data_IF_886758339770
#
_entry.id   IF_886758339770
#
_cell.length_a   1.000
_cell.length_b   1.000
_cell.length_c   1.000
_cell.angle_alpha   90.00
_cell.angle_beta   90.00
_cell.angle_gamma   90.00
#
_symmetry.space_group_name_H-M   'P 1'
#
loop_
_entity.id
_entity.type
_entity.pdbx_description
1 polymer ?
#
# COMPACT_ATOMS: atom_id res chain seq x y z
N UNK A 1 -0.95 45.32 -24.69
CA UNK A 1 -0.61 44.18 -26.19
C UNK A 1 0.76 43.11 -26.26
N UNK A 2 1.87 43.52 -24.98
CA UNK A 2 2.81 42.82 -25.10
C UNK A 2 2.75 41.73 -23.50
N UNK A 3 1.74 42.18 -22.53
CA UNK A 3 1.14 41.58 -21.72
C UNK A 3 0.53 40.07 -22.17
N UNK A 4 -0.77 40.43 -23.27
CA UNK A 4 -1.30 39.16 -23.44
C UNK A 4 -0.58 37.82 -24.51
N UNK A 5 0.02 39.23 -25.53
CA UNK A 5 1.10 37.74 -26.19
C UNK A 5 2.38 37.05 -25.04
N UNK A 6 2.08 38.04 -24.18
CA UNK A 6 3.04 36.41 -23.15
C UNK A 6 2.43 35.56 -22.18
N UNK A 7 0.86 36.09 -22.39
CA UNK A 7 -0.38 35.13 -21.19
C UNK A 7 -0.30 34.22 -22.76
N UNK A 8 -0.50 34.21 -23.82
CA UNK A 8 -0.67 33.37 -25.00
C UNK A 8 0.24 32.65 -24.97
N UNK A 9 1.58 32.99 -24.90
CA UNK A 9 3.02 32.25 -24.52
C UNK A 9 3.38 31.26 -23.43
N UNK A 10 2.63 32.01 -22.83
CA UNK A 10 2.67 31.06 -21.56
C UNK A 10 1.44 29.72 -21.40
N UNK A 11 0.70 30.18 -22.12
CA UNK A 11 -0.75 29.51 -21.99
C UNK A 11 -0.10 28.26 -23.37
N UNK A 12 0.10 28.32 -24.15
CA UNK A 12 0.84 27.29 -25.25
C UNK A 12 2.24 26.72 -24.52
N UNK A 13 2.81 27.30 -23.56
CA UNK A 13 4.24 26.40 -22.96
C UNK A 13 3.27 25.73 -22.01
N UNK A 14 2.49 25.66 -21.24
CA UNK A 14 1.61 24.76 -20.50
C UNK A 14 0.84 23.77 -21.49
N UNK A 15 0.58 24.14 -22.81
CA UNK A 15 -0.59 23.03 -23.72
C UNK A 15 0.32 22.54 -23.94
N UNK A 16 2.14 22.63 -24.83
CA UNK A 16 2.88 21.71 -24.95
C UNK A 16 3.75 21.18 -23.79
N UNK A 17 3.40 21.53 -22.96
CA UNK A 17 3.90 20.66 -21.39
C UNK A 17 3.04 19.84 -20.73
N UNK A 18 1.93 19.49 -21.30
CA UNK A 18 0.97 18.93 -21.33
C UNK A 18 -0.06 18.79 -19.40
N UNK A 19 0.31 20.12 -18.91
CA UNK A 19 -0.57 20.47 -17.88
C UNK A 19 -2.09 21.15 -18.34
N UNK A 20 -2.93 20.46 -18.57
CA UNK A 20 -3.88 20.22 -19.08
C UNK A 20 -4.71 20.06 -17.81
N UNK A 21 -5.19 20.94 -16.90
CA UNK A 21 -5.90 20.16 -16.46
C UNK A 21 -7.62 19.23 -16.85
N UNK A 22 -6.66 17.91 -15.98
CA UNK A 22 -7.79 16.92 -16.22
C UNK A 22 -9.02 16.66 -15.58
N UNK A 23 -9.70 17.85 -14.95
CA UNK A 23 -10.76 17.89 -14.90
C UNK A 23 -11.13 16.76 -13.22
N UNK A 24 -9.98 16.46 -12.62
CA UNK A 24 -10.08 16.42 -11.23
C UNK A 24 -10.68 17.27 -10.06
N UNK A 25 -11.16 17.37 -9.15
CA UNK A 25 -11.84 18.56 -7.67
C UNK A 25 -10.63 19.16 -7.66
N UNK A 26 -10.26 19.96 -7.70
CA UNK A 26 -9.41 20.70 -6.50
C UNK A 26 -9.60 20.45 -5.59
N UNK A 27 -8.79 20.05 -4.54
CA UNK A 27 -8.58 20.06 -2.90
C UNK A 27 -10.15 19.44 -2.29
N UNK A 28 -10.48 18.33 -3.18
CA UNK A 28 -11.52 17.17 -2.44
C UNK A 28 -10.70 16.07 -1.38
N UNK A 29 -9.72 16.05 -1.72
CA UNK A 29 -8.66 15.32 -0.62
C UNK A 29 -7.93 16.18 0.03
N UNK A 30 -7.82 16.22 1.85
CA UNK A 30 -6.69 16.80 1.94
C UNK A 30 -5.93 16.17 2.71
N UNK A 31 -4.70 17.19 2.73
CA UNK A 31 -3.16 16.30 3.42
C UNK A 31 -3.71 15.56 4.47
N UNK A 32 -4.02 15.13 5.23
CA UNK A 32 -4.63 14.71 6.22
C UNK A 32 -5.39 13.24 5.36
N UNK A 33 -6.66 13.13 4.92
CA UNK A 33 -6.91 12.30 3.91
C UNK A 33 -6.26 11.57 3.01
N UNK A 34 -5.45 12.39 2.50
CA UNK A 34 -4.05 11.94 1.44
C UNK A 34 -3.66 11.24 2.09
N UNK A 35 -3.10 11.59 3.44
CA UNK A 35 -2.10 10.60 4.44
C UNK A 35 -2.46 9.01 4.82
N UNK A 36 -4.06 9.69 5.29
CA UNK A 36 -4.68 8.11 5.65
C UNK A 36 -5.19 7.23 4.33
N UNK A 37 -5.21 7.61 3.38
CA UNK A 37 -5.13 6.87 2.16
C UNK A 37 -4.03 6.26 1.91
N UNK A 38 -2.40 7.16 1.90
CA UNK A 38 -1.24 6.35 1.38
C UNK A 38 -1.03 5.28 2.56
N UNK A 39 -1.29 5.51 4.28
CA UNK A 39 -1.69 4.86 5.10
C UNK A 39 -2.57 2.79 4.75
N UNK A 40 -3.56 3.39 4.34
CA UNK A 40 -4.51 2.07 3.76
C UNK A 40 -3.71 1.25 2.75
N UNK A 41 -2.96 2.56 1.49
CA UNK A 41 -3.06 1.52 0.58
C UNK A 41 -1.27 0.69 1.26
N UNK A 42 -0.64 1.39 1.74
CA UNK A 42 0.74 0.31 2.89
C UNK A 42 0.06 -1.22 3.18
N UNK A 43 -1.44 -0.80 3.88
CA UNK A 43 -1.93 -1.96 4.74
C UNK A 43 -1.37 -2.51 5.52
N UNK A 44 -0.82 -2.01 7.05
CA UNK A 44 0.98 -1.98 7.76
C UNK A 44 0.14 -3.42 8.54
N UNK A 45 -0.99 -3.82 8.73
CA UNK A 45 -1.00 -5.02 9.24
C UNK A 45 -0.93 -6.36 8.82
N UNK A 46 -0.90 -5.97 7.39
CA UNK A 46 -1.06 -6.89 6.44
C UNK A 46 0.33 -7.14 6.29
N UNK A 47 1.31 -6.85 5.89
CA UNK A 47 2.56 -6.87 5.43
C UNK A 47 3.26 -6.78 7.02
N UNK A 48 3.05 -6.32 7.91
CA UNK A 48 3.81 -6.97 9.32
C UNK A 48 3.53 -8.24 9.96
N UNK A 49 1.94 -9.00 9.74
CA UNK A 49 1.82 -10.04 9.52
C UNK A 49 2.36 -11.00 8.85
N UNK A 50 2.26 -10.71 7.17
CA UNK A 50 2.87 -11.89 6.57
C UNK A 50 4.67 -11.59 6.35
N UNK A 51 4.93 -10.46 7.17
CA UNK A 51 6.94 -10.42 7.03
C UNK A 51 7.30 -10.62 8.19
N UNK A 52 7.12 -10.63 9.55
CA UNK A 52 7.76 -10.32 10.82
C UNK A 52 7.63 -11.47 10.49
N UNK A 53 7.45 -12.67 10.70
CA UNK A 53 7.53 -14.58 11.15
C UNK A 53 9.15 -14.58 10.12
N UNK A 54 9.00 -14.74 8.71
CA UNK A 54 9.96 -14.06 8.02
C UNK A 54 11.34 -13.65 8.26
N UNK A 55 11.07 -12.40 8.64
CA UNK A 55 12.42 -11.58 9.01
C UNK A 55 12.94 -12.01 9.94
N UNK A 56 12.35 -12.72 11.57
CA UNK A 56 12.82 -13.19 12.63
C UNK A 56 13.32 -14.24 12.26
N UNK A 57 12.39 -15.25 10.93
CA UNK A 57 13.53 -16.72 10.62
C UNK A 57 14.60 -16.61 9.93
N UNK A 58 14.94 -15.22 9.20
CA UNK A 58 15.98 -14.94 8.37
C UNK A 58 17.07 -14.23 9.62
N UNK A 59 17.00 -13.46 10.11
CA UNK A 59 18.08 -12.26 10.36
C UNK A 59 18.24 -12.32 12.14
N UNK A 60 16.83 -13.41 12.42
CA UNK A 60 16.82 -13.41 14.40
C UNK A 60 16.61 -11.69 14.74
N UNK A 61 17.47 -11.86 15.48
CA UNK A 61 17.28 -10.59 16.60
C UNK A 61 18.13 -9.33 15.71
N UNK A 62 19.04 -9.00 14.25
CA UNK A 62 19.14 -7.94 13.84
C UNK A 62 17.91 -7.43 13.09
N UNK A 63 16.37 -8.06 13.29
CA UNK A 63 15.06 -7.47 12.79
C UNK A 63 15.30 -6.01 13.09
N UNK A 64 15.70 -4.92 14.00
CA UNK A 64 15.53 -3.68 13.91
C UNK A 64 16.63 -3.28 12.83
N UNK A 65 17.92 -3.76 12.85
CA UNK A 65 18.95 -3.31 11.42
C UNK A 65 18.58 -3.17 10.34
N UNK A 66 17.68 -4.56 9.64
CA UNK A 66 17.07 -4.93 8.71
C UNK A 66 16.09 -3.41 8.02
N UNK A 67 15.10 -3.68 9.21
CA UNK A 67 14.03 -2.51 8.93
C UNK A 67 14.58 -1.53 8.68
N UNK A 68 15.20 -0.81 9.77
CA UNK A 68 16.26 0.37 9.54
C UNK A 68 16.87 0.53 7.88
N UNK A 69 17.93 -0.65 7.36
CA UNK A 69 18.16 -0.94 6.09
C UNK A 69 16.97 -0.58 4.89
N UNK A 70 15.94 -1.23 5.47
CA UNK A 70 15.10 -1.04 4.08
C UNK A 70 14.03 0.49 4.41
N UNK A 71 13.79 0.85 5.33
CA UNK A 71 13.41 1.94 5.43
C UNK A 71 14.38 3.39 4.95
N UNK A 72 15.76 3.32 4.21
CA UNK A 72 16.28 4.71 3.88
C UNK A 72 15.74 4.47 2.40
N UNK A 73 16.20 3.07 1.55
CA UNK A 73 15.45 3.36 0.24
C UNK A 73 14.32 4.04 0.12
N UNK A 74 13.65 3.19 0.53
CA UNK A 74 11.87 3.68 0.66
C UNK A 74 11.72 4.86 1.23
N UNK A 75 12.52 5.71 1.98
CA UNK A 75 11.87 7.35 2.19
C UNK A 75 12.62 8.00 1.26
N UNK A 76 13.86 8.21 0.40
CA UNK A 76 14.49 8.17 -0.42
C UNK A 76 13.18 8.57 -1.86
N UNK A 77 12.94 7.45 -1.66
CA UNK A 77 11.96 7.23 -2.89
C UNK A 77 10.45 8.50 -3.07
N UNK A 78 10.07 7.89 -1.52
CA UNK A 78 9.07 9.04 -1.17
C UNK A 78 9.12 10.48 -1.32
N UNK A 79 10.54 10.80 -0.83
CA UNK A 79 11.24 12.26 -0.97
C UNK A 79 11.25 12.80 -2.34
N UNK A 80 11.34 11.91 -3.50
CA UNK A 80 11.31 12.25 -5.02
C UNK A 80 9.91 12.28 -5.19
N UNK A 81 9.41 11.05 -4.99
CA UNK A 81 7.96 11.51 -5.25
C UNK A 81 7.51 12.74 -4.76
N UNK A 82 7.73 13.02 -3.37
CA UNK A 82 6.73 14.44 -3.10
C UNK A 82 7.37 15.48 -4.12
N UNK A 83 8.71 15.47 -4.08
CA UNK A 83 9.37 16.72 -5.39
C UNK A 83 8.85 16.94 -6.61
N UNK A 84 9.00 15.59 -7.41
CA UNK A 84 7.66 15.47 -8.51
C UNK A 84 6.46 15.67 -8.59
N UNK A 85 5.88 15.47 -7.29
CA UNK A 85 4.27 16.15 -7.57
C UNK A 85 4.03 17.20 -7.10
N UNK A 86 5.11 17.85 -6.31
CA UNK A 86 5.02 19.16 -6.24
C UNK A 86 5.41 20.11 -7.55
N UNK A 87 6.30 19.64 -8.09
CA UNK A 87 6.35 20.12 -9.72
C UNK A 87 5.67 19.99 -10.63
N UNK A 88 5.20 18.72 -10.82
CA UNK A 88 4.44 18.19 -11.90
C UNK A 88 3.26 17.38 -11.28
N UNK A 89 1.73 17.76 -10.55
CA UNK A 89 1.05 17.55 -10.09
C UNK A 89 0.36 16.58 -11.61
N UNK A 90 0.60 14.93 -12.13
CA UNK A 90 0.00 14.83 -12.68
C UNK A 90 -0.28 13.39 -12.40
N UNK A 91 -2.09 12.55 -12.48
CA UNK A 91 -2.34 11.44 -12.06
C UNK A 91 -2.04 10.16 -12.68
N UNK A 92 -1.05 10.38 -13.58
CA UNK A 92 -0.14 9.16 -14.15
C UNK A 92 1.38 8.93 -13.47
N UNK A 93 1.44 10.15 -12.66
CA UNK A 93 2.68 9.73 -11.90
C UNK A 93 4.03 9.61 -12.25
N UNK A 94 4.25 8.29 -12.38
CA UNK A 94 5.55 7.47 -12.25
C UNK A 94 5.81 6.94 -13.84
N UNK A 95 4.78 7.15 -14.45
CA UNK A 95 4.88 6.72 -15.99
C UNK A 95 5.03 8.32 -16.56
N UNK A 96 3.72 9.25 -16.07
CA UNK A 96 4.17 10.51 -17.05
C UNK A 96 5.36 11.01 -16.38
N UNK A 97 6.01 11.08 -15.43
CA UNK A 97 7.17 11.54 -14.72
C UNK A 97 8.55 11.15 -15.53
N UNK A 98 8.49 9.72 -15.56
CA UNK A 98 9.68 8.82 -16.21
C UNK A 98 9.49 8.94 -17.96
N UNK A 99 8.25 8.99 -18.59
CA UNK A 99 8.18 9.81 -19.88
C UNK A 99 8.89 10.77 -20.15
N UNK A 100 8.35 11.95 -19.57
CA UNK A 100 8.91 13.39 -19.42
C UNK A 100 10.54 13.32 -19.35
N UNK A 101 10.59 12.71 -18.12
CA UNK A 101 12.10 12.77 -18.10
C UNK A 101 13.47 12.25 -18.67
N UNK A 102 13.02 10.95 -18.94
CA UNK A 102 13.62 9.77 -20.02
C UNK A 102 13.21 9.68 -21.14
N UNK A 103 12.15 9.83 -21.65
CA UNK A 103 11.75 9.93 -22.97
C UNK A 103 10.69 9.11 -23.00
N UNK A 104 10.01 8.54 -23.88
CA UNK A 104 8.85 7.43 -23.91
C UNK A 104 8.98 6.02 -23.95
N UNK A 105 10.12 5.16 -24.30
CA UNK A 105 10.63 3.92 -23.84
C UNK A 105 10.65 3.68 -22.50
N UNK A 106 11.22 4.58 -21.64
CA UNK A 106 11.42 4.55 -20.55
C UNK A 106 10.17 4.75 -19.48
N UNK A 107 9.30 5.10 -19.99
CA UNK A 107 7.77 5.88 -19.59
C UNK A 107 7.04 4.73 -19.81
N UNK A 108 7.06 3.46 -20.89
CA UNK A 108 6.84 2.62 -21.08
C UNK A 108 6.79 1.33 -20.42
N UNK A 109 8.16 1.64 -20.36
CA UNK A 109 8.92 0.32 -19.12
C UNK A 109 8.17 0.35 -17.92
N UNK A 110 8.35 1.85 -17.81
CA UNK A 110 7.66 2.25 -15.99
C UNK A 110 6.24 2.11 -16.06
N UNK A 111 5.61 2.38 -16.92
CA UNK A 111 3.90 2.00 -16.83
C UNK A 111 3.64 0.31 -17.01
N UNK A 112 4.41 -0.45 -17.38
CA UNK A 112 4.31 -1.83 -17.98
C UNK A 112 4.63 -2.63 -16.63
N UNK A 113 5.90 -2.18 -15.68
CA UNK A 113 6.42 -2.52 -14.66
C UNK A 113 5.27 -2.15 -13.41
N UNK A 114 4.58 -1.26 -13.51
CA UNK A 114 3.71 -0.49 -12.32
C UNK A 114 2.48 -1.69 -12.52
N UNK A 115 1.98 -2.22 -13.57
CA UNK A 115 0.65 -3.05 -13.81
C UNK A 115 1.04 -4.18 -13.44
N UNK A 116 2.56 -5.23 -13.66
CA UNK A 116 2.84 -6.67 -13.59
C UNK A 116 2.93 -6.43 -11.99
N UNK A 117 3.49 -5.25 -11.30
CA UNK A 117 3.78 -4.98 -9.72
C UNK A 117 2.15 -5.58 -9.20
N UNK A 118 1.47 -3.99 -9.54
CA UNK A 118 0.16 -4.41 -9.03
C UNK A 118 -0.76 -5.85 -9.35
N UNK A 119 -0.75 -6.14 -10.48
CA UNK A 119 -1.35 -8.12 -10.30
C UNK A 119 -0.74 -8.63 -9.33
N UNK A 120 0.73 -8.83 -9.11
CA UNK A 120 1.02 -9.78 -8.30
C UNK A 120 0.52 -9.44 -6.80
N UNK A 121 1.14 -8.07 -6.47
CA UNK A 121 0.70 -7.87 -5.40
C UNK A 121 -1.15 -7.61 -4.80
N UNK A 122 -1.79 -7.17 -5.69
CA UNK A 122 -3.30 -7.70 -5.50
C UNK A 122 -3.84 -9.06 -5.32
N UNK A 123 -3.15 -9.95 -6.07
CA UNK A 123 -3.33 -11.23 -6.34
C UNK A 123 -3.07 -11.90 -5.32
N UNK A 124 -2.00 -11.76 -4.04
CA UNK A 124 -1.35 -11.79 -3.00
C UNK A 124 -2.07 -11.47 -2.35
N UNK A 125 -2.49 -10.20 -2.07
CA UNK A 125 -3.36 -9.64 -0.97
C UNK A 125 -5.21 -10.49 -1.03
N UNK A 126 -5.18 -10.83 -2.21
CA UNK A 126 -6.91 -11.39 -2.77
C UNK A 126 -6.48 -12.82 -1.71
N UNK A 127 -5.43 -13.63 -1.91
CA UNK A 127 -5.33 -14.73 -1.35
C UNK A 127 -5.01 -15.38 -0.21
N UNK A 128 -4.39 -13.92 0.28
CA UNK A 128 -4.58 -13.97 2.07
C UNK A 128 -5.86 -13.47 2.99
N UNK A 129 -6.33 -12.49 1.69
CA UNK A 129 -7.73 -12.06 2.17
C UNK A 129 -8.90 -13.38 2.44
N UNK A 130 -8.80 -14.01 1.74
CA UNK A 130 -9.31 -15.37 1.33
C UNK A 130 -8.61 -16.24 2.51
N UNK A 131 -7.62 -16.61 2.86
CA UNK A 131 -7.41 -17.46 4.05
C UNK A 131 -7.87 -16.91 4.96
N UNK A 132 -7.70 -15.54 5.79
CA UNK A 132 -8.24 -15.20 7.17
C UNK A 132 -9.68 -15.13 6.78
N UNK A 133 -10.35 -14.86 5.63
CA UNK A 133 -11.50 -14.52 5.86
C UNK A 133 -12.16 -16.08 6.10
N UNK A 134 -11.70 -17.29 5.62
CA UNK A 134 -12.29 -18.50 6.01
C UNK A 134 -11.51 -18.71 7.55
N UNK A 135 -10.89 -18.71 7.84
CA UNK A 135 -10.39 -18.49 9.31
C UNK A 135 -11.41 -17.76 10.21
N UNK A 136 -11.45 -16.62 10.07
CA UNK A 136 -12.34 -15.78 10.43
C UNK A 136 -13.62 -16.29 11.26
N UNK A 137 -14.45 -16.85 9.81
CA UNK A 137 -15.59 -17.71 9.45
C UNK A 137 -16.24 -18.63 10.03
N UNK A 138 -14.50 -19.50 10.42
CA UNK A 138 -14.47 -20.70 11.25
C UNK A 138 -14.44 -20.49 12.60
N UNK A 139 -13.41 -19.34 12.54
CA UNK A 139 -13.73 -18.79 14.51
C UNK A 139 -15.50 -18.50 15.01
N UNK A 140 -16.31 -17.62 13.92
CA UNK A 140 -17.09 -17.41 14.24
C UNK A 140 -18.42 -18.23 14.29
N UNK A 141 -18.30 -19.20 13.15
CA UNK A 141 -19.05 -20.56 13.21
C UNK A 141 -18.66 -22.02 14.06
N UNK A 142 -17.66 -21.57 15.07
CA UNK A 142 -16.96 -22.48 15.61
C UNK A 142 -16.86 -23.85 15.08
N UNK A 143 -17.06 -23.86 13.67
CA UNK A 143 -16.43 -24.83 12.58
C UNK A 143 -15.41 -24.84 12.40
N UNK A 144 -14.17 -25.88 12.64
CA UNK A 144 -12.64 -25.96 12.13
C UNK A 144 -12.85 -26.57 10.82
N UNK A 145 -13.99 -27.59 10.08
CA UNK A 145 -14.13 -27.35 9.04
C UNK A 145 -13.94 -26.26 8.05
N UNK A 146 -14.69 -25.59 8.18
CA UNK A 146 -14.64 -24.12 7.79
C UNK A 146 -13.58 -22.74 7.17
N UNK A 147 -12.82 -23.12 8.76
CA UNK A 147 -11.84 -22.33 8.94
C UNK A 147 -10.19 -23.47 7.59
N UNK A 148 -10.73 -24.87 7.19
CA UNK A 148 -9.75 -25.20 7.30
C UNK A 148 -10.08 -25.42 5.35
N UNK A 149 -11.00 -25.01 5.07
CA UNK A 149 -11.65 -24.65 3.25
C UNK A 149 -10.64 -24.25 2.69
N UNK A 150 -9.78 -23.16 3.13
CA UNK A 150 -8.84 -22.18 2.51
C UNK A 150 -7.31 -22.91 2.33
N UNK A 151 -7.77 -23.98 2.87
CA UNK A 151 -6.42 -25.04 2.82
C UNK A 151 -6.55 -25.88 1.01
N UNK A 152 -8.02 -26.25 0.80
CA UNK A 152 -7.97 -27.09 -0.41
C UNK A 152 -7.87 -25.50 -1.54
N UNK A 153 -6.90 -26.28 -2.28
CA UNK A 153 -6.53 -25.19 -3.58
C UNK A 153 -7.31 -24.74 -4.12
N UNK A 154 -8.45 -25.67 -4.99
CA UNK A 154 -8.93 -25.52 -5.81
C UNK A 154 -10.43 -24.62 -5.47
N UNK A 155 -11.00 -24.64 -4.03
CA UNK A 155 -11.94 -23.65 -2.97
C UNK A 155 -11.27 -22.14 -3.17
N UNK A 156 -9.77 -22.23 -2.71
CA UNK A 156 -8.86 -21.02 -2.37
C UNK A 156 -8.76 -20.25 -3.62
N UNK A 157 -8.51 -20.65 -4.64
CA UNK A 157 -8.38 -20.33 -6.42
C UNK A 157 -9.76 -20.07 -6.39
N UNK A 158 -10.94 -20.65 -6.62
CA UNK A 158 -12.14 -20.24 -7.01
C UNK A 158 -12.78 -18.84 -5.91
N UNK A 159 -12.29 -18.99 -4.83
CA UNK A 159 -13.05 -17.98 -3.85
C UNK A 159 -12.05 -16.11 -4.07
N UNK A 160 -10.72 -16.79 -4.55
CA UNK A 160 -9.83 -15.38 -4.83
C UNK A 160 -9.93 -14.97 -5.84
N UNK A 161 -10.61 -15.65 -6.78
CA UNK A 161 -11.05 -15.21 -8.12
C UNK A 161 -12.82 -14.55 -7.69
N UNK A 162 -13.17 -15.64 -7.59
CA UNK A 162 -14.62 -14.70 -7.18
C UNK A 162 -14.24 -12.89 -6.50
N UNK A 163 -13.15 -13.15 -5.21
CA UNK A 163 -13.05 -11.89 -4.73
C UNK A 163 -13.32 -10.82 -5.49
N UNK A 164 -11.65 -10.82 -6.53
CA UNK A 164 -10.99 -10.06 -7.41
C UNK A 164 -12.31 -9.58 -8.15
N UNK A 165 -13.50 -10.68 -8.63
CA UNK A 165 -14.19 -10.42 -9.43
C UNK A 165 -15.36 -8.81 -8.80
N UNK A 166 -15.67 -9.72 -7.51
CA UNK A 166 -16.51 -8.65 -7.10
C UNK A 166 -15.98 -7.19 -6.51
N UNK A 167 -14.41 -7.41 -6.49
CA UNK A 167 -14.00 -6.11 -5.95
C UNK A 167 -14.05 -5.32 -6.88
N UNK A 168 -13.27 -6.07 -8.42
CA UNK A 168 -13.70 -4.82 -9.52
C UNK A 168 -15.02 -4.88 -10.09
N UNK A 169 -16.17 -5.81 -9.88
CA UNK A 169 -17.60 -5.23 -9.89
C UNK A 169 -17.44 -3.74 -9.24
N UNK A 170 -17.23 -4.15 -8.14
CA UNK A 170 -18.08 -2.65 -7.06
C UNK A 170 -16.84 -1.77 -7.45
N UNK A 171 -15.65 -1.61 -7.64
CA UNK A 171 -15.17 -0.50 -7.99
C UNK A 171 -14.96 -0.09 -9.32
N UNK A 172 -16.03 -0.51 -10.03
CA UNK A 172 -16.65 0.34 -11.20
C UNK A 172 -17.99 0.74 -11.26
N UNK A 173 -18.45 0.60 -9.67
CA UNK A 173 -19.67 1.11 -9.92
C UNK A 173 -19.70 2.21 -8.87
N UNK A 174 -18.53 2.51 -8.36
CA UNK A 174 -18.62 3.78 -7.42
C UNK A 174 -17.67 3.94 -6.07
N UNK A 175 -16.17 4.30 -5.89
CA UNK A 175 -15.46 4.35 -4.83
C UNK A 175 -15.86 5.18 -3.68
N UNK A 176 -16.88 5.92 -4.02
CA UNK A 176 -16.94 6.79 -2.61
C UNK A 176 -17.40 7.14 -1.44
N UNK A 177 -18.53 5.45 -1.42
CA UNK A 177 -18.76 4.64 -0.03
C UNK A 177 -17.81 3.99 0.54
N UNK A 178 -17.41 3.10 -0.13
CA UNK A 178 -15.92 2.25 -0.06
C UNK A 178 -15.05 2.93 0.47
N UNK A 179 -14.17 4.08 0.40
CA UNK A 179 -13.52 5.00 1.10
C UNK A 179 -13.71 5.14 2.33
N UNK A 180 -14.53 5.83 2.70
CA UNK A 180 -15.05 5.97 4.44
C UNK A 180 -15.39 4.43 5.37
N UNK A 181 -16.04 3.72 4.70
CA UNK A 181 -15.68 2.11 5.69
C UNK A 181 -14.07 2.10 5.20
N UNK A 182 -13.29 1.52 4.10
CA UNK A 182 -11.99 1.33 4.54
C UNK A 182 -11.20 2.75 4.97
N UNK A 183 -11.12 3.72 5.30
CA UNK A 183 -11.18 4.78 6.60
C UNK A 183 -11.21 4.25 7.49
N UNK A 184 -12.29 3.28 8.29
CA UNK A 184 -13.01 2.93 9.90
C UNK A 184 -12.43 1.78 9.92
N UNK A 185 -11.79 0.75 8.76
CA UNK A 185 -11.57 -0.47 8.74
C UNK A 185 -9.79 -0.31 9.19
N UNK A 186 -9.33 0.51 8.57
CA UNK A 186 -7.62 1.00 8.37
C UNK A 186 -7.71 1.91 9.78
N UNK A 187 -8.22 2.46 10.22
CA UNK A 187 -8.03 3.50 11.97
C UNK A 187 -8.60 1.66 12.86
N UNK A 188 -9.45 0.88 12.56
CA UNK A 188 -9.40 -0.14 13.84
C UNK A 188 -8.17 -0.86 13.54
N UNK A 189 -7.65 -1.05 12.47
CA UNK A 189 -6.62 -2.09 12.02
C UNK A 189 -5.21 -1.48 13.09
N UNK A 190 -5.38 0.49 12.82
CA UNK A 190 -4.17 0.72 13.58
C UNK A 190 -4.13 0.50 14.88
N UNK A 191 -5.44 0.90 15.69
CA UNK A 191 -5.83 0.16 17.37
C UNK A 191 -5.39 -0.95 17.70
N UNK A 192 -5.53 -2.00 16.64
CA UNK A 192 -5.53 -3.02 17.31
C UNK A 192 -3.81 -3.82 16.84
N UNK A 193 -3.77 -2.99 15.83
CA UNK A 193 -1.80 -3.24 15.79
C UNK A 193 -1.11 -2.36 17.23
N UNK A 194 -1.51 -1.12 17.64
CA UNK A 194 -0.94 -0.42 18.73
C UNK A 194 -1.72 -1.37 20.31
N UNK A 195 -2.73 -2.08 20.13
CA UNK A 195 -3.02 -2.94 21.54
C UNK A 195 -1.74 -4.21 21.08
N UNK A 196 -1.82 -4.56 20.15
CA UNK A 196 -1.20 -6.07 19.85
C UNK A 196 0.98 -5.35 20.31
N UNK A 197 1.20 -4.35 20.03
CA UNK A 197 2.36 -3.93 20.25
C UNK A 197 2.22 -3.80 22.15
N UNK A 198 1.48 -2.79 22.42
CA UNK A 198 1.21 -2.79 24.15
C UNK A 198 1.30 -4.44 24.78
N UNK A 199 0.48 -5.09 24.11
CA UNK A 199 0.08 -6.33 25.04
C UNK A 199 1.56 -7.19 24.90
N UNK A 200 1.82 -7.20 23.66
CA UNK A 200 3.34 -7.83 23.38
C UNK A 200 5.05 -7.51 24.26
N UNK A 201 4.84 -6.07 24.58
CA UNK A 201 5.68 -5.56 25.58
C UNK A 201 5.41 -5.33 26.46
N UNK A 202 4.17 -6.29 27.43
CA UNK A 202 4.09 -6.06 28.37
C UNK A 202 4.03 -8.07 28.77
N UNK A 203 3.42 -8.48 28.22
CA UNK A 203 3.24 -9.68 28.43
C UNK A 203 4.78 -10.64 27.79
N UNK A 204 5.97 -10.33 27.06
CA UNK A 204 7.07 -10.49 26.62
C UNK A 204 7.50 -10.83 28.01
N UNK A 205 7.82 -10.16 29.19
CA UNK A 205 8.50 -10.53 30.14
C UNK A 205 8.28 -12.02 30.89
N UNK A 206 7.20 -12.50 30.60
CA UNK A 206 6.33 -13.70 31.23
C UNK A 206 6.61 -14.69 30.20
N UNK A 207 6.92 -14.55 28.76
CA UNK A 207 7.36 -15.65 27.90
C UNK A 207 7.97 -16.29 28.18
N UNK A 208 8.24 -17.89 27.78
CA UNK A 208 9.23 -18.83 27.41
C UNK A 208 9.96 -18.25 26.85
N UNK A 209 11.45 -18.37 26.67
CA UNK A 209 12.51 -17.63 25.44
C UNK A 209 12.53 -16.12 25.62
N UNK A 210 12.10 -15.53 26.46
CA UNK A 210 12.24 -13.58 26.33
C UNK A 210 14.16 -13.63 25.88
N UNK A 211 14.07 -12.42 25.68
CA UNK A 211 15.61 -12.21 25.29
C UNK A 211 15.39 -10.53 25.88
N UNK A 212 16.29 -10.85 26.25
CA UNK A 212 16.89 -8.88 27.02
C UNK A 212 17.12 -8.30 25.44
N UNK A 213 16.50 -6.84 25.85
CA UNK A 213 16.59 -5.84 25.14
C UNK A 213 18.28 -5.70 25.25
N UNK A 214 19.16 -5.68 23.70
CA UNK A 214 20.10 -5.78 23.39
C UNK A 214 20.54 -4.68 22.46
N UNK A 215 21.41 -3.76 22.32
CA UNK A 215 21.91 -2.37 21.28
C UNK A 215 22.67 -3.05 19.96
N UNK A 216 22.77 -4.30 20.76
CA UNK A 216 23.60 -5.12 19.44
C UNK A 216 22.57 -5.53 18.16
N UNK A 217 21.16 -5.44 18.69
CA UNK A 217 20.37 -5.84 17.36
C UNK A 217 20.00 -4.97 16.54
N UNK A 218 20.59 -3.80 16.17
CA UNK A 218 21.17 -2.77 15.82
C UNK A 218 21.99 -2.85 14.83
N UNK A 219 23.04 -3.28 14.89
CA UNK A 219 24.25 -3.62 14.72
C UNK A 219 24.28 -4.07 13.58
N UNK A 220 24.49 -4.01 12.38
CA UNK A 220 24.02 -5.28 11.18
C UNK A 220 24.88 -6.19 10.59
#
# INVERSE_FOLDING_TARGET
MTEDLARAELDDAERSEGLVSKGLAAGRIGTFTGAVLGISTVAPGYTLTASIGLIVAAVGLKMPAILIAGFIPMFLTAYAYRELNSRAPDCGASFTWSTKAFGPYVGWMCGWGMVIATIIVLSNLASIGVQYGYQFLGAVTHNQTVAELANYKAVNIISTVALLAIATYISSRGITTSEKVQYVLVGFQMIVLVLFAVVAIVKAPGAAGHLDFDLDWFNP
#
